data_IF_495531905191
#
_entry.id   IF_495531905191
#
_cell.length_a   1.000
_cell.length_b   1.000
_cell.length_c   1.000
_cell.angle_alpha   90.00
_cell.angle_beta   90.00
_cell.angle_gamma   90.00
#
_symmetry.space_group_name_H-M   'P 1'
#
loop_
_entity.id
_entity.type
_entity.pdbx_description
1 polymer ?
#
# COMPACT_ATOMS: atom_id res chain seq x y z
N UNK A 1 48.35 -12.94 29.64
CA UNK A 1 48.08 -12.20 30.24
C UNK A 1 46.71 -11.87 30.26
N UNK A 2 45.43 -11.54 31.44
CA UNK A 2 44.35 -10.80 31.15
C UNK A 2 44.37 -9.74 31.76
N UNK A 3 44.50 -8.42 31.49
CA UNK A 3 44.94 -7.01 31.35
C UNK A 3 43.49 -6.70 32.37
N UNK A 4 44.10 -6.67 33.38
CA UNK A 4 42.65 -6.08 34.85
C UNK A 4 42.52 -4.41 34.36
N UNK A 5 41.43 -4.02 33.61
CA UNK A 5 40.89 -2.82 33.78
C UNK A 5 39.97 -2.46 34.50
N UNK A 6 39.99 -1.35 35.62
CA UNK A 6 39.45 -0.79 36.85
C UNK A 6 38.18 0.20 35.94
N UNK A 7 36.52 -0.09 36.07
CA UNK A 7 36.36 1.01 35.25
C UNK A 7 35.48 1.57 36.25
N UNK A 8 35.28 2.50 36.53
CA UNK A 8 34.79 3.37 37.68
C UNK A 8 33.07 3.81 37.20
N UNK A 9 32.25 2.97 37.43
CA UNK A 9 30.85 3.72 37.13
C UNK A 9 29.90 4.21 37.99
N UNK A 10 29.70 5.72 37.65
CA UNK A 10 28.56 6.06 38.64
C UNK A 10 26.84 6.40 38.63
N UNK A 11 25.98 5.70 39.83
CA UNK A 11 24.60 5.10 39.53
C UNK A 11 24.23 6.79 38.89
N UNK A 12 24.61 7.73 39.16
CA UNK A 12 23.83 8.99 39.09
C UNK A 12 24.18 9.12 37.59
N UNK A 13 25.27 8.99 37.18
CA UNK A 13 25.43 9.73 35.01
C UNK A 13 24.66 8.33 34.84
N UNK A 14 24.55 6.99 35.09
CA UNK A 14 24.27 5.72 34.07
C UNK A 14 23.06 5.14 34.96
N UNK A 15 21.80 5.41 35.17
CA UNK A 15 20.90 4.64 36.11
C UNK A 15 20.31 4.02 34.86
N UNK A 16 20.35 3.63 33.90
CA UNK A 16 19.96 2.47 32.96
C UNK A 16 20.50 1.35 32.85
N UNK A 17 21.93 1.56 32.92
CA UNK A 17 23.21 0.31 33.34
C UNK A 17 23.55 -0.20 34.41
N UNK A 18 23.18 0.46 35.21
CA UNK A 18 23.11 -0.04 36.61
C UNK A 18 21.47 -0.65 36.83
N UNK A 19 20.53 0.14 36.48
CA UNK A 19 18.56 -0.82 36.55
C UNK A 19 19.37 -2.34 35.37
N UNK A 20 19.85 -2.40 34.75
CA UNK A 20 20.10 -3.47 33.80
C UNK A 20 21.11 -4.59 34.72
N UNK A 21 22.21 -3.91 35.10
CA UNK A 21 22.74 -4.28 36.22
C UNK A 21 21.95 -5.62 37.52
N UNK A 22 20.90 -4.64 37.88
CA UNK A 22 19.85 -5.05 38.59
C UNK A 22 19.17 -5.84 38.49
N UNK A 23 19.11 -6.29 37.19
CA UNK A 23 17.54 -7.21 37.08
C UNK A 23 18.84 -8.33 35.98
N UNK A 24 19.62 -8.44 35.57
CA UNK A 24 20.58 -9.53 34.93
C UNK A 24 20.71 -10.60 35.91
N UNK A 25 20.66 -11.61 35.74
CA UNK A 25 21.17 -12.36 36.10
C UNK A 25 22.90 -12.82 35.69
N UNK A 26 23.15 -12.64 36.44
CA UNK A 26 25.40 -12.94 35.77
C UNK A 26 26.33 -12.02 36.87
N UNK A 27 27.07 -12.36 36.30
CA UNK A 27 28.24 -11.17 36.58
C UNK A 27 28.38 -9.72 36.20
N UNK A 28 28.77 -8.84 36.51
CA UNK A 28 28.77 -7.39 35.83
C UNK A 28 29.61 -7.86 34.74
N UNK A 29 30.56 -8.24 34.43
CA UNK A 29 31.23 -8.54 33.64
C UNK A 29 30.67 -9.64 31.75
N UNK A 30 29.55 -10.12 32.59
CA UNK A 30 28.87 -10.75 31.57
C UNK A 30 27.42 -9.78 30.88
N UNK A 31 27.08 -8.85 31.80
CA UNK A 31 26.29 -7.93 31.88
C UNK A 31 26.75 -7.00 30.72
N UNK A 32 28.34 -6.55 30.94
CA UNK A 32 28.75 -5.30 29.90
C UNK A 32 28.91 -5.96 28.59
N UNK A 33 29.24 -7.29 28.72
CA UNK A 33 29.55 -8.15 27.19
C UNK A 33 28.16 -8.49 26.23
N UNK A 34 26.63 -8.66 27.47
CA UNK A 34 25.47 -9.05 26.48
C UNK A 34 25.23 -7.38 26.27
N UNK A 35 25.17 -6.21 26.81
CA UNK A 35 25.07 -5.30 26.31
C UNK A 35 25.43 -5.03 25.08
N UNK A 36 27.28 -4.90 25.02
CA UNK A 36 28.10 -4.94 23.90
C UNK A 36 27.73 -5.40 22.72
N UNK A 37 27.13 -6.67 22.83
CA UNK A 37 26.86 -7.53 21.57
C UNK A 37 25.41 -7.15 21.01
N UNK A 38 24.61 -6.52 22.13
CA UNK A 38 23.27 -5.91 21.76
C UNK A 38 23.43 -4.83 21.17
N UNK A 39 24.57 -3.65 21.19
CA UNK A 39 24.96 -2.34 20.50
C UNK A 39 25.30 -2.49 19.18
N UNK A 40 25.99 -4.08 19.06
CA UNK A 40 26.50 -4.39 17.73
C UNK A 40 25.75 -4.92 17.17
N UNK A 41 24.92 -5.72 17.69
CA UNK A 41 23.57 -5.62 16.40
C UNK A 41 22.59 -4.63 16.28
N UNK A 42 22.43 -3.72 17.01
CA UNK A 42 21.23 -3.04 16.73
C UNK A 42 21.95 -1.84 15.43
N UNK A 43 23.66 -1.54 15.61
CA UNK A 43 24.39 -1.20 14.22
C UNK A 43 24.21 -1.54 13.06
N UNK A 44 24.35 -2.93 13.10
CA UNK A 44 24.41 -3.50 11.73
C UNK A 44 22.43 -3.55 11.81
N UNK A 45 22.09 -3.61 12.38
CA UNK A 45 20.39 -3.19 11.89
C UNK A 45 20.21 -1.74 11.51
N UNK A 46 20.49 -0.69 12.02
CA UNK A 46 20.79 0.57 11.76
C UNK A 46 21.23 0.56 10.06
N UNK A 47 22.41 -0.24 9.83
CA UNK A 47 23.13 0.11 8.47
C UNK A 47 22.90 -0.97 7.69
N UNK A 48 21.90 -2.12 8.08
CA UNK A 48 20.84 -2.59 7.03
C UNK A 48 19.54 -1.71 6.66
N UNK A 49 18.89 -0.93 7.57
CA UNK A 49 17.66 -0.34 7.60
C UNK A 49 18.30 0.92 6.70
N UNK A 50 19.50 1.36 6.87
CA UNK A 50 20.53 2.74 6.04
C UNK A 50 20.38 2.49 4.61
N UNK A 51 21.11 1.10 4.62
CA UNK A 51 21.00 0.53 2.72
C UNK A 51 19.67 0.49 1.96
N UNK A 52 18.35 -0.20 2.81
CA UNK A 52 16.82 -0.46 2.24
C UNK A 52 16.46 1.25 1.90
N UNK A 53 16.69 2.53 2.76
CA UNK A 53 16.33 3.67 2.48
C UNK A 53 17.07 4.34 1.38
N UNK A 54 18.19 3.88 1.15
CA UNK A 54 18.85 4.54 0.21
C UNK A 54 18.52 4.10 -1.17
N UNK A 55 18.41 2.82 -0.97
CA UNK A 55 17.92 1.98 -2.16
C UNK A 55 16.54 2.41 -2.71
N UNK A 56 15.20 2.05 -1.84
CA UNK A 56 14.33 2.96 -1.89
C UNK A 56 13.95 4.63 -2.43
N UNK A 57 14.84 5.55 -1.79
CA UNK A 57 15.33 7.15 -2.64
C UNK A 57 15.94 6.77 -3.51
N UNK A 58 16.81 6.12 -4.22
CA UNK A 58 17.32 6.12 -5.27
C UNK A 58 16.31 5.59 -6.22
N UNK A 59 15.46 4.72 -6.23
CA UNK A 59 14.81 4.05 -7.02
C UNK A 59 12.91 4.61 -7.46
N UNK A 60 12.77 5.27 -6.29
CA UNK A 60 11.69 6.00 -5.84
C UNK A 60 11.30 7.95 -5.97
N UNK A 61 12.68 7.98 -5.47
CA UNK A 61 12.40 9.66 -6.43
C UNK A 61 12.68 10.11 -7.28
N UNK A 62 12.75 9.21 -8.78
CA UNK A 62 12.56 9.82 -9.74
C UNK A 62 11.12 9.58 -10.05
N UNK A 63 10.38 8.09 -9.75
CA UNK A 63 8.97 8.01 -10.64
C UNK A 63 7.89 9.08 -9.36
N UNK A 64 8.00 9.40 -8.16
CA UNK A 64 7.60 10.37 -7.38
C UNK A 64 7.65 11.71 -8.30
N UNK A 65 8.47 12.21 -8.67
CA UNK A 65 8.57 13.40 -9.47
C UNK A 65 8.00 13.30 -10.79
N UNK A 66 7.90 12.24 -11.22
CA UNK A 66 6.66 12.36 -12.28
C UNK A 66 5.38 11.94 -12.25
N UNK A 67 4.93 11.20 -11.40
CA UNK A 67 3.81 11.23 -10.27
C UNK A 67 2.95 12.61 -10.18
N UNK A 68 4.26 13.26 -9.54
CA UNK A 68 3.53 14.61 -8.92
C UNK A 68 3.36 15.57 -10.22
N UNK A 69 4.34 15.68 -11.30
CA UNK A 69 4.20 16.18 -12.51
C UNK A 69 2.88 15.93 -13.47
N UNK A 70 2.90 14.72 -13.45
CA UNK A 70 1.06 13.85 -13.97
C UNK A 70 0.03 14.57 -13.29
N UNK A 71 0.30 14.75 -12.22
CA UNK A 71 -1.10 14.79 -11.06
C UNK A 71 -1.19 16.53 -11.48
N UNK A 72 -0.33 16.93 -11.12
CA UNK A 72 -0.61 18.94 -11.97
C UNK A 72 -1.25 18.63 -12.78
N UNK A 73 -0.72 17.62 -14.19
CA UNK A 73 -1.11 18.14 -15.30
C UNK A 73 -2.91 17.73 -15.60
N UNK A 74 -2.98 16.80 -14.95
CA UNK A 74 -4.37 16.28 -14.57
C UNK A 74 -5.30 17.52 -13.84
N UNK A 75 -4.81 18.19 -12.56
CA UNK A 75 -5.70 18.98 -12.26
C UNK A 75 -5.89 20.44 -12.95
N UNK A 76 -4.48 21.08 -13.90
CA UNK A 76 -4.40 21.89 -14.47
C UNK A 76 -5.49 21.36 -16.02
N UNK A 77 -6.06 20.39 -16.46
CA UNK A 77 -6.86 19.98 -17.30
C UNK A 77 -7.80 19.54 -16.86
N UNK A 78 -8.12 19.03 -15.51
CA UNK A 78 -9.80 19.43 -15.27
C UNK A 78 -10.20 20.79 -14.37
N UNK A 79 -9.48 21.60 -14.47
CA UNK A 79 -9.35 23.08 -14.23
C UNK A 79 -10.29 23.67 -15.07
N UNK A 80 -9.38 23.83 -16.77
CA UNK A 80 -9.79 23.86 -17.69
C UNK A 80 -10.82 24.00 -18.22
N UNK A 81 -11.11 22.74 -18.15
CA UNK A 81 -12.67 22.22 -18.62
C UNK A 81 -13.25 22.59 -17.91
N UNK A 82 -13.45 23.23 -16.52
CA UNK A 82 -13.98 23.37 -15.47
C UNK A 82 -14.48 24.82 -16.21
N UNK A 83 -13.61 25.66 -16.18
CA UNK A 83 -13.96 26.71 -17.08
C UNK A 83 -13.95 27.20 -18.12
N UNK A 84 -14.34 26.27 -19.59
CA UNK A 84 -14.50 25.96 -20.77
C UNK A 84 -16.39 25.82 -20.51
N UNK A 85 -16.62 24.55 -19.55
CA UNK A 85 -17.87 24.38 -19.07
C UNK A 85 -18.63 25.68 -18.71
N UNK A 86 -17.87 26.75 -17.58
CA UNK A 86 -18.58 27.72 -17.01
C UNK A 86 -18.78 28.62 -17.86
N UNK A 87 -17.54 28.88 -18.99
CA UNK A 87 -18.01 30.08 -20.42
C UNK A 87 -18.70 29.59 -21.21
N UNK A 88 -19.26 28.10 -21.70
CA UNK A 88 -20.26 27.83 -22.41
C UNK A 88 -21.47 27.78 -21.92
N UNK A 89 -21.77 27.69 -20.69
CA UNK A 89 -22.82 27.91 -19.66
C UNK A 89 -23.09 29.69 -19.85
N UNK A 90 -22.24 30.32 -19.67
CA UNK A 90 -21.85 31.53 -19.60
C UNK A 90 -22.89 32.57 -21.22
N UNK A 91 -21.91 31.91 -21.62
CA UNK A 91 -22.21 32.28 -23.15
C UNK A 91 -23.90 32.24 -23.67
N UNK A 92 -24.38 31.12 -23.19
CA UNK A 92 -25.74 30.20 -23.69
C UNK A 92 -26.63 30.73 -22.36
N UNK A 93 -26.40 30.96 -21.40
CA UNK A 93 -27.58 31.86 -20.43
C UNK A 93 -27.71 32.97 -20.98
N UNK A 94 -26.41 33.70 -21.35
CA UNK A 94 -26.77 35.49 -21.34
C UNK A 94 -26.87 35.43 -22.52
N UNK A 95 -26.22 35.00 -23.48
CA UNK A 95 -26.54 35.39 -24.85
C UNK A 95 -27.17 34.68 -25.99
N UNK A 96 -27.97 33.08 -25.16
CA UNK A 96 -28.80 32.46 -26.31
C UNK A 96 -29.64 31.90 -25.32
N UNK A 97 -30.58 32.57 -24.64
CA UNK A 97 -31.22 32.15 -23.84
C UNK A 97 -32.27 31.21 -24.44
N UNK A 98 -32.97 31.26 -25.20
CA UNK A 98 -33.51 30.48 -26.30
C UNK A 98 -33.04 29.20 -26.41
N UNK A 99 -31.71 28.50 -27.13
CA UNK A 99 -30.89 27.06 -27.15
C UNK A 99 -30.85 27.18 -25.55
N UNK A 100 -31.28 26.18 -24.75
CA UNK A 100 -30.93 25.61 -23.23
C UNK A 100 -30.38 24.34 -24.00
N UNK A 101 -28.71 24.04 -23.01
CA UNK A 101 -28.68 22.71 -23.38
C UNK A 101 -29.30 21.73 -22.87
N UNK A 102 -29.10 20.81 -23.95
CA UNK A 102 -29.65 19.50 -24.04
C UNK A 102 -29.42 18.90 -22.58
N UNK A 103 -30.26 18.56 -21.94
CA UNK A 103 -30.28 17.84 -20.17
C UNK A 103 -29.42 17.02 -20.27
N UNK A 104 -28.56 16.87 -19.26
CA UNK A 104 -27.99 16.02 -18.63
C UNK A 104 -28.23 14.67 -18.93
N UNK A 105 -27.89 14.04 -20.05
CA UNK A 105 -28.15 12.45 -19.83
C UNK A 105 -27.65 11.45 -18.65
N UNK A 106 -28.95 11.31 -17.37
CA UNK A 106 -28.46 10.34 -16.39
C UNK A 106 -28.08 9.48 -16.81
N UNK A 107 -27.32 8.50 -15.60
CA UNK A 107 -27.16 6.85 -15.49
C UNK A 107 -27.96 6.09 -15.86
N UNK A 108 -29.68 6.29 -15.63
CA UNK A 108 -30.71 5.86 -16.40
C UNK A 108 -30.65 6.24 -17.97
N UNK A 109 -30.62 7.14 -18.61
CA UNK A 109 -30.27 7.72 -19.75
C UNK A 109 -29.37 6.79 -20.68
N UNK A 110 -28.20 6.24 -19.98
CA UNK A 110 -26.84 5.79 -20.57
C UNK A 110 -26.95 3.99 -20.62
N UNK A 111 -28.06 3.38 -19.59
CA UNK A 111 -28.90 2.37 -19.77
C UNK A 111 -29.33 1.75 -21.36
N UNK A 112 -28.65 2.27 -22.67
CA UNK A 112 -28.31 1.64 -23.67
C UNK A 112 -28.36 0.21 -23.91
N UNK A 113 -28.77 -0.52 -24.84
CA UNK A 113 -28.70 -2.24 -25.35
C UNK A 113 -27.21 -2.28 -24.94
N UNK A 114 -26.45 -1.73 -25.44
CA UNK A 114 -24.72 -2.37 -25.14
C UNK A 114 -24.05 -2.69 -23.54
N UNK A 115 -24.78 -2.03 -22.67
CA UNK A 115 -24.79 -2.08 -20.92
C UNK A 115 -25.72 -3.57 -20.56
N UNK A 116 -26.82 -3.94 -21.09
CA UNK A 116 -27.66 -4.93 -20.50
C UNK A 116 -26.88 -6.13 -21.55
N UNK A 117 -26.25 -6.00 -22.67
CA UNK A 117 -25.57 -7.53 -23.44
C UNK A 117 -24.57 -7.50 -22.97
N UNK A 118 -23.40 -6.40 -22.49
CA UNK A 118 -22.41 -6.97 -21.03
C UNK A 118 -22.83 -7.30 -20.11
N UNK A 119 -24.02 -6.95 -18.85
CA UNK A 119 -24.46 -7.39 -17.88
C UNK A 119 -24.82 -8.91 -17.93
N UNK A 120 -25.85 -9.33 -19.54
CA UNK A 120 -26.02 -10.66 -19.91
C UNK A 120 -25.07 -11.60 -19.67
N UNK A 121 -24.55 -11.17 -20.91
CA UNK A 121 -22.68 -12.23 -20.69
C UNK A 121 -22.18 -12.19 -19.20
N UNK A 122 -21.95 -11.43 -18.71
CA UNK A 122 -21.56 -11.30 -17.11
C UNK A 122 -22.29 -12.43 -16.79
N UNK A 123 -23.47 -12.32 -16.55
CA UNK A 123 -24.12 -13.35 -16.31
C UNK A 123 -24.07 -15.17 -16.66
N UNK A 124 -24.00 -14.58 -18.00
CA UNK A 124 -23.83 -15.82 -18.21
C UNK A 124 -22.65 -16.27 -18.28
N UNK A 125 -21.47 -15.87 -18.35
CA UNK A 125 -19.99 -16.37 -17.59
C UNK A 125 -19.70 -16.50 -16.08
N UNK A 126 -20.23 -16.06 -15.12
CA UNK A 126 -20.47 -16.77 -13.73
C UNK A 126 -21.13 -17.84 -13.79
N UNK A 127 -22.24 -17.71 -14.46
CA UNK A 127 -23.25 -19.22 -14.51
C UNK A 127 -22.62 -20.28 -14.93
N UNK A 128 -21.70 -20.30 -16.27
CA UNK A 128 -21.32 -21.33 -16.50
C UNK A 128 -19.72 -21.88 -15.29
N UNK A 129 -18.76 -20.60 -14.92
CA UNK A 129 -17.80 -20.71 -13.78
C UNK A 129 -18.64 -21.66 -12.47
N UNK A 130 -19.63 -22.03 -12.10
CA UNK A 130 -20.33 -22.07 -10.94
C UNK A 130 -20.47 -23.69 -11.74
N UNK A 131 -21.10 -23.91 -12.60
CA UNK A 131 -21.51 -25.05 -13.46
C UNK A 131 -20.29 -26.39 -13.50
N UNK A 132 -19.06 -25.46 -13.84
CA UNK A 132 -17.82 -26.16 -13.82
C UNK A 132 -17.10 -26.59 -12.91
N UNK A 133 -17.71 -25.50 -11.69
CA UNK A 133 -17.00 -26.04 -10.55
C UNK A 133 -17.66 -27.05 -9.89
N UNK A 134 -18.90 -27.20 -10.17
CA UNK A 134 -20.10 -28.05 -9.64
C UNK A 134 -19.60 -29.22 -10.36
N UNK A 135 -19.18 -29.47 -11.78
CA UNK A 135 -18.99 -30.62 -12.37
C UNK A 135 -17.73 -31.03 -11.97
N UNK A 136 -16.16 -30.11 -11.97
CA UNK A 136 -15.10 -30.42 -10.91
C UNK A 136 -15.17 -31.11 -9.72
N UNK A 137 -16.02 -30.51 -9.20
CA UNK A 137 -16.91 -31.27 -7.29
C UNK A 137 -17.31 -32.39 -7.62
N UNK A 138 -18.31 -33.01 -8.58
CA UNK A 138 -18.57 -34.20 -8.73
C UNK A 138 -17.62 -35.22 -9.17
N UNK A 139 -16.66 -34.69 -10.16
CA UNK A 139 -15.79 -35.61 -10.86
C UNK A 139 -14.87 -36.05 -9.75
N UNK A 140 -14.49 -34.70 -9.02
CA UNK A 140 -13.31 -35.49 -7.67
C UNK A 140 -14.16 -36.52 -6.43
N UNK A 141 -15.11 -36.11 -6.45
CA UNK A 141 -16.26 -36.62 -5.39
C UNK A 141 -16.31 -38.16 -5.53
N UNK A 142 -16.30 -38.69 -7.17
CA UNK A 142 -16.48 -39.74 -8.10
C UNK A 142 -15.35 -40.66 -7.97
N UNK A 143 -14.08 -39.56 -8.57
CA UNK A 143 -12.74 -40.46 -8.28
C UNK A 143 -12.33 -41.25 -6.68
N UNK A 144 -12.89 -40.09 -5.65
CA UNK A 144 -12.68 -40.44 -4.48
C UNK A 144 -13.75 -41.74 -3.76
N UNK A 145 -14.36 -42.01 -4.39
CA UNK A 145 -15.85 -42.65 -3.77
C UNK A 145 -14.94 -44.49 -4.96
N UNK A 146 -14.82 -44.04 -6.13
CA UNK A 146 -13.84 -45.32 -6.89
C UNK A 146 -12.81 -45.72 -6.64
N UNK A 147 -11.77 -44.52 -5.87
CA UNK A 147 -10.55 -44.88 -5.09
C UNK A 147 -10.42 -45.78 -3.51
N UNK A 148 -12.00 -45.58 -3.29
CA UNK A 148 -12.13 -46.15 -1.83
C UNK A 148 -12.93 -47.79 -1.91
N UNK A 149 -12.98 -48.25 -3.23
CA UNK A 149 -13.59 -49.58 -3.53
C UNK A 149 -12.01 -50.67 -4.11
#
# INVERSE_FOLDING_TARGET
MVEKINIQLIKKRHPKVFSYFESFEGTPLQALEALLAQTQMQQKIIEERGDILEDFTRLLKPELLQLRLALRATEKQTWMLTQIKNTELYEREVLHPDQPFPKAKTLADYRTEPYAILESKWKDMLTSIRQERAERASYEMEKWEEGLK
#
